data_IF_629604264372
#
_entry.id   IF_629604264372
#
_cell.length_a   1.000
_cell.length_b   1.000
_cell.length_c   1.000
_cell.angle_alpha   90.00
_cell.angle_beta   90.00
_cell.angle_gamma   90.00
#
_symmetry.space_group_name_H-M   'P 1'
#
loop_
_entity.id
_entity.type
_entity.pdbx_description
1 polymer ?
#
# COMPACT_ATOMS: atom_id res chain seq x y z
N UNK A 1 -29.13 3.15 -2.67
CA UNK A 1 -29.12 4.77 -1.81
C UNK A 1 -27.65 4.54 -0.87
N UNK A 2 -26.80 5.43 -0.86
CA UNK A 2 -24.99 5.25 -0.21
C UNK A 2 -25.55 5.29 1.17
N UNK A 3 -24.77 4.77 2.16
CA UNK A 3 -24.88 4.59 3.62
C UNK A 3 -23.35 4.94 4.12
N UNK A 4 -22.84 5.67 4.67
CA UNK A 4 -21.85 6.17 5.10
C UNK A 4 -21.31 4.87 6.16
N UNK A 5 -20.69 3.64 5.79
CA UNK A 5 -19.84 2.59 7.21
C UNK A 5 -19.26 3.53 7.92
N UNK A 6 -18.54 4.00 7.39
CA UNK A 6 -17.14 5.19 8.15
C UNK A 6 -16.91 6.76 7.90
N UNK A 7 -16.78 7.45 8.59
CA UNK A 7 -16.44 8.84 8.30
C UNK A 7 -15.42 9.42 9.71
N UNK A 8 -14.25 10.41 9.08
CA UNK A 8 -13.43 10.64 9.59
C UNK A 8 -12.83 11.71 9.59
N UNK A 9 -12.43 12.88 10.11
CA UNK A 9 -11.78 14.30 10.34
C UNK A 9 -10.06 14.35 9.84
N UNK A 10 -9.50 12.97 10.61
CA UNK A 10 -8.07 12.52 10.22
C UNK A 10 -8.00 11.31 10.33
N UNK A 11 -6.73 10.49 9.67
CA UNK A 11 -6.50 9.33 9.87
C UNK A 11 -5.56 9.33 11.00
N UNK A 12 -5.36 8.29 12.13
CA UNK A 12 -4.95 7.85 13.22
C UNK A 12 -4.74 6.53 13.55
N UNK A 13 -3.95 5.99 14.00
CA UNK A 13 -3.58 4.58 14.51
C UNK A 13 -3.31 4.37 16.20
N UNK A 14 -3.47 2.64 15.92
CA UNK A 14 -3.19 2.52 17.29
C UNK A 14 -1.49 2.14 17.62
N UNK A 15 -0.96 3.16 18.33
CA UNK A 15 0.53 3.64 18.83
C UNK A 15 0.53 2.19 19.82
N UNK A 16 1.98 1.85 19.54
CA UNK A 16 2.68 1.03 20.16
C UNK A 16 2.69 1.61 21.62
N UNK A 17 3.21 3.29 21.91
CA UNK A 17 2.83 3.60 22.90
C UNK A 17 2.95 5.60 23.04
N UNK A 18 2.26 5.93 23.91
CA UNK A 18 1.82 7.58 24.03
C UNK A 18 3.03 8.25 23.80
N UNK A 19 4.61 7.76 23.81
CA UNK A 19 6.01 8.34 23.40
C UNK A 19 6.74 8.01 22.52
N UNK A 20 5.70 7.00 21.63
CA UNK A 20 6.17 6.72 20.59
C UNK A 20 5.15 7.73 19.28
N UNK A 21 4.53 8.36 19.57
CA UNK A 21 3.87 9.24 18.87
C UNK A 21 4.64 10.74 18.91
N UNK A 22 5.40 11.34 19.60
CA UNK A 22 5.69 12.04 19.75
C UNK A 22 7.34 12.19 18.60
N UNK A 23 7.84 11.08 19.37
CA UNK A 23 8.82 10.58 18.60
C UNK A 23 9.12 10.32 17.26
N UNK A 24 8.07 9.36 16.52
CA UNK A 24 7.56 9.28 15.36
C UNK A 24 7.37 10.85 14.49
N UNK A 25 6.87 11.77 15.45
CA UNK A 25 6.57 12.99 14.61
C UNK A 25 5.64 13.11 13.96
N UNK A 26 4.30 12.32 14.33
CA UNK A 26 2.77 12.20 13.69
C UNK A 26 1.73 13.65 13.59
N UNK A 27 1.93 13.69 12.44
CA UNK A 27 0.98 14.91 12.27
C UNK A 27 -0.35 14.38 11.89
N UNK A 28 -1.44 14.47 12.53
CA UNK A 28 -2.79 14.93 12.16
C UNK A 28 -3.14 15.35 10.33
N UNK A 29 -3.88 14.70 9.61
CA UNK A 29 -4.35 15.41 8.81
C UNK A 29 -3.53 15.21 7.24
N UNK A 30 -2.10 14.59 7.39
CA UNK A 30 -1.75 14.64 6.46
C UNK A 30 -1.97 12.89 5.81
N UNK A 31 -2.11 12.17 6.43
CA UNK A 31 -2.17 11.02 5.55
C UNK A 31 -3.69 10.79 4.50
N UNK A 32 -3.49 10.02 3.49
CA UNK A 32 -4.80 10.11 2.45
C UNK A 32 -5.27 8.66 2.66
N UNK A 33 -5.77 7.88 2.20
CA UNK A 33 -6.67 7.13 1.40
C UNK A 33 -6.33 6.68 0.56
N UNK A 34 -5.24 5.52 -0.40
CA UNK A 34 -5.54 5.92 -2.20
C UNK A 34 -6.24 4.69 -2.14
N UNK A 35 -6.12 3.51 -1.22
CA UNK A 35 -7.18 2.12 -1.76
C UNK A 35 -7.51 1.74 -0.62
N UNK A 36 -8.90 1.07 -0.94
CA UNK A 36 -9.25 0.37 0.14
C UNK A 36 -10.06 -1.18 -0.28
N UNK A 37 -10.20 -2.06 0.02
CA UNK A 37 -10.02 -3.55 -0.22
C UNK A 37 -11.61 -3.44 1.22
N UNK A 38 -11.82 -4.79 0.92
CA UNK A 38 -12.53 -5.46 2.48
C UNK A 38 -12.48 -7.12 2.02
N UNK A 39 -12.02 -7.84 3.44
CA UNK A 39 -11.95 -9.47 3.43
C UNK A 39 -12.73 -9.73 4.58
N UNK A 40 -13.18 -10.87 4.79
CA UNK A 40 -13.96 -11.48 6.24
C UNK A 40 -14.86 -9.97 6.97
N UNK A 41 -14.04 -9.82 7.70
CA UNK A 41 -14.75 -8.52 8.76
C UNK A 41 -13.83 -7.46 8.48
N UNK A 42 -12.67 -7.19 8.02
CA UNK A 42 -11.66 -6.19 8.30
C UNK A 42 -12.21 -5.79 6.68
N UNK A 43 -11.26 -3.92 6.74
CA UNK A 43 -11.45 -3.06 5.74
C UNK A 43 -10.14 -3.18 5.61
N UNK A 44 -8.99 -3.03 5.05
CA UNK A 44 -7.20 -2.76 4.45
C UNK A 44 -7.41 -1.30 4.01
N UNK A 45 -6.91 -0.53 4.07
CA UNK A 45 -6.37 0.78 3.62
C UNK A 45 -4.87 0.56 2.95
N UNK A 46 -5.06 1.11 1.61
CA UNK A 46 -3.43 1.86 1.35
C UNK A 46 -3.34 3.27 1.46
N UNK A 47 -2.24 3.98 2.41
CA UNK A 47 -2.49 4.74 2.92
C UNK A 47 -0.88 5.52 1.99
N UNK A 48 -0.78 5.67 0.60
CA UNK A 48 0.67 6.07 0.00
C UNK A 48 1.07 7.40 1.00
N UNK A 49 2.64 6.92 1.02
CA UNK A 49 3.35 8.49 2.18
C UNK A 49 3.59 9.36 1.41
N UNK A 50 2.40 10.42 0.57
CA UNK A 50 3.25 11.64 0.21
C UNK A 50 3.68 12.59 1.08
N UNK A 51 3.92 12.27 2.55
CA UNK A 51 4.48 13.24 3.66
C UNK A 51 5.74 12.28 3.85
N UNK A 52 6.01 13.11 4.77
CA UNK A 52 7.67 12.56 5.93
C UNK A 52 7.33 12.36 7.16
N UNK A 53 6.38 12.69 7.00
CA UNK A 53 4.88 12.15 8.46
C UNK A 53 4.85 11.09 8.46
N UNK A 54 4.02 10.62 7.19
CA UNK A 54 3.72 9.37 6.90
C UNK A 54 4.44 8.05 7.78
N UNK A 55 3.31 7.44 8.64
CA UNK A 55 4.04 6.60 9.22
C UNK A 55 3.93 5.10 8.99
N UNK A 56 2.58 5.08 8.93
CA UNK A 56 1.88 3.44 8.02
C UNK A 56 1.57 4.26 6.53
N UNK A 57 1.85 2.96 5.96
CA UNK A 57 1.54 2.99 4.74
C UNK A 57 0.61 1.61 3.98
N UNK A 58 0.54 0.84 5.29
CA UNK A 58 -0.92 -0.53 4.84
C UNK A 58 -1.28 -0.22 6.56
N UNK A 59 -2.88 -0.37 6.33
CA UNK A 59 -3.40 -0.34 7.35
C UNK A 59 -4.59 -1.14 7.19
N UNK A 60 -5.10 -1.44 8.83
CA UNK A 60 -6.44 -2.68 8.71
C UNK A 60 -7.26 -1.45 9.87
N UNK A 61 -8.79 -2.26 9.46
CA UNK A 61 -9.49 -2.04 10.45
C UNK A 61 -10.73 -2.75 10.78
N UNK A 62 -11.88 -2.90 11.63
CA UNK A 62 -12.84 -4.19 12.04
C UNK A 62 -13.67 -3.84 11.04
N UNK A 63 -14.90 -4.50 10.50
CA UNK A 63 -15.99 -3.33 10.10
C UNK A 63 -17.14 -3.24 10.66
N UNK A 64 -17.10 -3.78 12.14
CA UNK A 64 -17.65 -3.22 13.20
C UNK A 64 -17.18 -2.41 14.10
N UNK A 65 -15.74 -1.85 13.89
CA UNK A 65 -15.23 -0.69 14.47
C UNK A 65 -16.42 0.27 14.90
N UNK A 66 -16.15 0.89 15.89
CA UNK A 66 -17.09 2.51 16.45
C UNK A 66 -17.01 3.03 15.29
N UNK A 67 -18.22 3.63 14.77
CA UNK A 67 -18.09 4.85 13.78
C UNK A 67 -17.63 5.60 14.12
N UNK A 68 -17.39 6.71 15.58
CA UNK A 68 -16.61 7.43 15.62
C UNK A 68 -15.44 7.54 15.90
N UNK A 69 -14.69 8.05 14.48
CA UNK A 69 -12.83 7.94 14.65
C UNK A 69 -12.51 6.21 15.33
N UNK A 70 -12.24 5.49 14.79
CA UNK A 70 -11.90 4.22 15.60
C UNK A 70 -10.56 3.99 14.78
N UNK A 71 -9.19 4.21 15.72
CA UNK A 71 -7.58 4.20 15.20
C UNK A 71 -7.09 2.82 14.27
N UNK A 72 -6.75 3.12 13.39
CA UNK A 72 -6.51 2.23 12.54
C UNK A 72 -5.14 1.21 12.94
N UNK A 73 -5.51 -0.34 12.38
CA UNK A 73 -4.32 -0.78 13.21
C UNK A 73 -3.16 -1.03 11.48
N UNK A 74 -2.49 -0.62 12.25
CA UNK A 74 -0.71 -0.86 10.91
C UNK A 74 -1.14 -2.08 10.25
N UNK A 75 -0.82 -3.00 9.97
CA UNK A 75 -0.60 -4.51 9.45
C UNK A 75 0.58 -4.43 7.84
N UNK A 76 1.05 -6.00 8.44
CA UNK A 76 0.47 -6.86 9.31
C UNK A 76 0.81 -6.64 10.99
N UNK A 77 1.96 -5.55 10.48
CA UNK A 77 2.04 -4.96 12.39
C UNK A 77 3.14 -3.36 12.21
N UNK A 78 3.45 -2.94 12.79
CA UNK A 78 4.28 -1.58 13.16
C UNK A 78 5.63 -1.74 12.28
N UNK A 79 6.37 -3.16 12.33
CA UNK A 79 7.52 -3.63 12.19
C UNK A 79 7.46 -3.50 10.48
N UNK A 80 6.43 -3.96 9.61
CA UNK A 80 5.95 -3.92 8.27
C UNK A 80 5.80 -2.65 7.47
N UNK A 81 5.63 -1.33 8.66
CA UNK A 81 5.56 -0.54 8.38
C UNK A 81 6.90 0.61 8.53
N UNK A 82 7.85 -0.10 8.54
CA UNK A 82 9.53 0.57 9.12
C UNK A 82 9.70 1.18 7.79
N UNK A 83 10.16 2.48 7.37
CA UNK A 83 11.02 2.77 6.32
C UNK A 83 12.51 2.64 6.44
N UNK A 84 12.88 1.47 7.44
CA UNK A 84 14.71 1.94 7.66
C UNK A 84 15.02 0.02 6.85
N UNK A 85 14.29 -0.35 6.18
CA UNK A 85 14.17 -1.57 5.62
C UNK A 85 13.19 -2.12 4.42
N UNK A 86 14.62 -2.15 3.47
CA UNK A 86 13.04 -2.55 2.22
C UNK A 86 12.61 -3.76 2.44
N UNK A 87 12.62 -4.58 3.35
CA UNK A 87 11.79 -6.01 3.20
C UNK A 87 10.04 -5.50 3.95
N UNK A 88 10.04 -3.59 4.75
CA UNK A 88 9.10 -3.47 4.73
C UNK A 88 8.34 -2.49 3.59
N UNK A 89 7.35 -2.42 3.73
CA UNK A 89 6.39 -1.73 3.13
C UNK A 89 6.77 -0.39 3.16
N UNK A 90 7.30 0.37 1.72
CA UNK A 90 7.88 1.72 1.88
C UNK A 90 7.01 2.85 1.68
N UNK A 91 6.40 2.02 0.40
CA UNK A 91 4.53 3.16 -0.16
C UNK A 91 3.91 2.54 -0.40
N UNK A 92 2.54 2.18 -0.22
CA UNK A 92 1.38 1.37 -0.83
C UNK A 92 0.49 1.89 -1.47
N UNK A 93 0.08 1.86 -2.59
CA UNK A 93 -0.66 3.05 -3.85
C UNK A 93 -1.78 2.38 -3.59
N UNK A 94 -1.81 1.07 -4.25
CA UNK A 94 -2.70 0.19 -4.50
C UNK A 94 -2.28 -1.44 -3.99
N UNK A 95 -3.48 -2.32 -3.53
CA UNK A 95 -3.68 -3.61 -3.36
C UNK A 95 -4.86 -4.56 -3.99
N UNK A 96 -4.43 -5.50 -4.31
CA UNK A 96 -5.36 -6.49 -4.34
C UNK A 96 -6.13 -7.55 -3.90
N UNK A 97 -7.01 -8.29 -3.00
CA UNK A 97 -6.89 -9.63 -2.78
C UNK A 97 -7.90 -10.65 -3.51
N UNK A 98 -6.71 -11.62 -3.39
CA UNK A 98 -7.97 -12.63 -4.20
C UNK A 98 -8.60 -13.19 -3.59
N UNK A 99 -9.28 -14.63 -4.32
CA UNK A 99 -10.45 -15.88 -3.55
C UNK A 99 -9.60 -16.72 -2.74
N UNK A 100 -9.04 -16.54 -2.80
CA UNK A 100 -7.99 -17.46 -1.62
C UNK A 100 -7.87 -16.40 0.03
N UNK A 101 -7.72 -15.18 -0.34
CA UNK A 101 -7.42 -14.74 0.53
C UNK A 101 -5.93 -14.05 1.09
N UNK A 102 -5.42 -14.37 0.20
CA UNK A 102 -4.03 -13.50 -0.12
C UNK A 102 -3.97 -12.17 -0.47
N UNK A 103 -3.66 -11.33 -0.35
CA UNK A 103 -3.23 -9.39 -0.50
C UNK A 103 -2.13 -9.73 -1.15
N UNK A 104 -2.23 -9.18 -2.88
CA UNK A 104 -1.32 -8.44 -3.50
C UNK A 104 -1.20 -7.21 -3.18
N UNK A 105 -0.25 -6.78 -2.41
CA UNK A 105 0.38 -5.43 -1.94
C UNK A 105 1.33 -4.92 -3.40
N UNK A 106 0.66 -3.71 -3.51
CA UNK A 106 1.73 -3.19 -4.93
C UNK A 106 2.76 -2.11 -3.56
N UNK A 107 3.78 -1.82 -3.50
CA UNK A 107 4.69 -1.47 -3.06
C UNK A 107 5.79 -0.59 -3.79
N UNK A 108 5.03 0.59 -4.12
CA UNK A 108 6.18 0.92 -5.37
C UNK A 108 6.61 2.75 -4.94
N UNK A 109 7.44 2.68 -3.87
CA UNK A 109 8.05 3.94 -3.46
C UNK A 109 8.87 4.87 -4.51
N UNK A 110 8.53 6.11 -4.42
CA UNK A 110 9.24 7.23 -5.38
C UNK A 110 10.47 7.64 -4.83
N UNK A 111 11.45 8.18 -5.83
CA UNK A 111 13.09 8.57 -5.38
C UNK A 111 12.76 9.37 -4.44
N UNK A 112 12.09 10.54 -4.30
CA UNK A 112 11.45 11.38 -3.71
C UNK A 112 10.75 11.40 -2.36
N UNK A 113 10.62 10.01 -1.98
CA UNK A 113 10.03 9.46 -0.61
C UNK A 113 11.73 9.13 0.13
N UNK A 114 12.42 9.51 -0.26
CA UNK A 114 13.99 9.40 0.27
C UNK A 114 14.08 8.12 0.63
N UNK A 115 13.72 7.28 -0.23
CA UNK A 115 14.26 5.75 0.00
C UNK A 115 14.95 4.98 -1.36
N UNK A 116 15.94 4.05 -0.83
CA UNK A 116 16.36 3.68 -2.03
C UNK A 116 15.89 2.07 -2.32
N UNK A 117 14.58 1.88 -1.85
CA UNK A 117 14.03 0.39 -2.00
C UNK A 117 13.39 0.01 -3.52
N UNK A 118 13.95 -0.87 -3.87
CA UNK A 118 13.11 -1.40 -5.42
C UNK A 118 11.53 -1.50 -5.32
N UNK A 119 10.45 -0.90 -6.02
CA UNK A 119 9.35 -1.64 -5.98
C UNK A 119 8.54 -2.90 -6.38
N UNK A 120 7.96 -3.26 -5.64
CA UNK A 120 7.58 -4.73 -5.08
C UNK A 120 6.32 -5.10 -5.16
N UNK A 121 6.13 -6.74 -5.55
CA UNK A 121 4.90 -7.29 -4.85
C UNK A 121 4.68 -8.26 -3.75
N UNK A 122 4.31 -7.56 -2.54
CA UNK A 122 4.05 -8.35 -1.45
C UNK A 122 2.80 -8.86 -1.32
N UNK A 123 2.90 -10.45 -0.95
CA UNK A 123 1.86 -11.71 -0.77
C UNK A 123 1.65 -11.59 0.69
N UNK A 124 0.81 -11.65 0.99
CA UNK A 124 0.43 -11.43 2.25
C UNK A 124 -0.75 -12.96 2.92
N UNK A 125 -0.60 -13.47 3.58
CA UNK A 125 -1.46 -14.70 3.98
C UNK A 125 -2.65 -13.50 4.93
N UNK A 126 -4.14 -13.26 4.73
CA UNK A 126 -5.06 -12.66 5.32
C UNK A 126 -5.76 -13.88 6.13
N UNK A 127 -5.58 -15.12 6.28
CA UNK A 127 -6.34 -16.01 6.76
C UNK A 127 -5.05 -16.24 8.24
N UNK A 128 -3.70 -16.17 7.80
CA UNK A 128 -2.70 -16.12 8.75
C UNK A 128 -1.96 -14.58 9.50
N UNK A 129 -3.02 -13.96 9.44
CA UNK A 129 -2.30 -12.80 10.29
C UNK A 129 -1.47 -11.67 9.29
N UNK A 130 -1.66 -11.69 8.02
CA UNK A 130 -1.07 -11.15 7.08
C UNK A 130 0.80 -11.72 7.12
N UNK A 131 1.32 -12.96 7.25
CA UNK A 131 2.46 -13.79 7.13
C UNK A 131 2.37 -13.88 5.39
N UNK A 132 4.01 -13.26 5.54
CA UNK A 132 4.55 -13.44 3.71
C UNK A 132 4.19 -14.48 3.16
N UNK A 133 3.34 -14.77 2.36
CA UNK A 133 3.68 -15.77 1.26
C UNK A 133 4.51 -15.86 0.52
N UNK A 134 4.77 -14.45 -0.52
CA UNK A 134 5.77 -14.04 -1.42
C UNK A 134 6.39 -12.75 -1.19
N UNK A 135 7.39 -12.68 -1.80
CA UNK A 135 7.59 -10.92 -2.20
C UNK A 135 8.70 -11.03 -3.82
N UNK A 136 8.10 -10.12 -4.97
CA UNK A 136 8.43 -10.49 -5.96
C UNK A 136 9.14 -8.48 -6.37
N UNK A 137 10.07 -8.72 -6.34
CA UNK A 137 10.62 -7.44 -6.88
C UNK A 137 10.96 -7.09 -8.24
N UNK A 138 10.44 -6.04 -8.42
CA UNK A 138 9.73 -5.79 -9.77
C UNK A 138 11.35 -4.97 -10.33
N UNK A 139 11.67 -6.16 -11.41
CA UNK A 139 12.73 -5.81 -11.97
C UNK A 139 13.38 -4.08 -12.40
N UNK A 140 14.31 -3.62 -12.57
CA UNK A 140 15.13 -2.41 -12.78
C UNK A 140 14.67 -1.55 -14.08
N UNK A 141 14.70 -2.91 -15.19
CA UNK A 141 14.63 -3.13 -16.44
C UNK A 141 13.15 -2.34 -17.27
N UNK A 142 11.68 -3.14 -16.01
CA UNK A 142 10.89 -2.92 -16.16
C UNK A 142 10.01 -1.28 -15.71
N UNK A 143 10.90 -1.17 -14.47
CA UNK A 143 10.50 0.10 -13.44
C UNK A 143 11.72 0.70 -12.97
N UNK A 144 12.50 1.39 -13.87
CA UNK A 144 14.01 2.27 -13.48
C UNK A 144 13.75 2.60 -11.87
N UNK A 145 14.09 2.63 -11.19
CA UNK A 145 14.32 3.59 -9.67
C UNK A 145 15.02 4.60 -9.90
N UNK A 146 14.57 5.51 -10.73
CA UNK A 146 15.32 6.78 -10.83
C UNK A 146 14.37 7.70 -11.03
N UNK A 147 13.00 7.74 -10.36
CA UNK A 147 11.58 8.72 -10.75
C UNK A 147 11.10 8.42 -11.95
N UNK A 148 11.44 7.71 -12.91
CA UNK A 148 10.86 7.52 -14.37
C UNK A 148 9.72 6.65 -14.55
N UNK A 149 9.94 5.80 -13.59
CA UNK A 149 8.92 4.81 -13.52
C UNK A 149 7.19 5.46 -12.66
N UNK A 150 5.72 5.45 -12.50
CA UNK A 150 5.14 5.29 -11.07
C UNK A 150 3.91 4.39 -11.20
N UNK A 151 4.36 3.44 -11.06
CA UNK A 151 3.17 1.84 -10.89
C UNK A 151 2.37 2.46 -10.10
N UNK A 152 0.69 2.71 -10.62
CA UNK A 152 0.03 3.29 -9.91
C UNK A 152 -0.93 2.15 -9.31
N UNK A 153 -1.84 1.07 -10.37
CA UNK A 153 -2.73 0.49 -9.67
C UNK A 153 -2.36 -1.58 -9.86
N UNK A 154 -3.11 -2.02 -9.63
CA UNK A 154 -2.76 -3.34 -9.73
C UNK A 154 -4.41 -4.52 -9.69
N UNK A 155 -4.37 -5.55 -10.38
CA UNK A 155 -5.49 -6.38 -10.49
C UNK A 155 -4.78 -7.33 -10.39
N UNK A 156 -5.61 -8.45 -10.55
CA UNK A 156 -5.06 -9.90 -10.19
C UNK A 156 -6.36 -10.46 -10.68
N UNK A 157 -6.23 -12.03 -11.86
CA UNK A 157 -6.47 -13.10 -12.19
C UNK A 157 -5.62 -14.22 -11.85
N UNK A 158 -6.44 -14.90 -11.10
CA UNK A 158 -5.51 -15.93 -10.63
C UNK A 158 -4.13 -15.92 -10.34
N UNK A 159 -3.46 -16.40 -11.01
CA UNK A 159 -1.33 -16.45 -10.65
C UNK A 159 -0.87 -15.44 -11.47
N UNK A 160 -2.10 -14.55 -12.09
CA UNK A 160 -1.04 -13.35 -12.78
C UNK A 160 -1.29 -12.21 -11.90
N UNK A 161 -0.51 -10.90 -11.72
CA UNK A 161 -0.79 -9.58 -11.07
C UNK A 161 -0.64 -8.81 -12.97
N UNK A 162 -1.41 -7.81 -12.82
CA UNK A 162 -1.50 -6.77 -14.04
C UNK A 162 -1.21 -5.58 -13.39
N UNK A 163 -0.02 -4.83 -13.04
CA UNK A 163 -0.10 -3.77 -12.89
C UNK A 163 0.21 -2.69 -14.01
N UNK A 164 -0.39 -0.92 -14.16
CA UNK A 164 -0.49 -0.20 -14.62
C UNK A 164 0.40 1.31 -14.27
N UNK A 165 1.21 1.07 -15.47
CA UNK A 165 2.37 2.13 -15.21
C UNK A 165 1.93 3.57 -15.59
N UNK A 166 1.97 4.85 -14.79
CA UNK A 166 1.16 6.59 -15.14
C UNK A 166 2.26 7.36 -15.21
N UNK A 167 3.74 6.54 -15.91
CA UNK A 167 4.79 7.58 -16.14
C UNK A 167 4.13 8.83 -17.44
N UNK A 168 4.46 9.75 -17.08
CA UNK A 168 4.47 11.21 -17.81
C UNK A 168 5.24 11.10 -19.47
N UNK A 169 5.84 10.02 -19.47
CA UNK A 169 6.65 9.66 -20.90
C UNK A 169 5.29 9.75 -21.74
N UNK A 170 4.72 9.76 -22.12
CA UNK A 170 3.68 10.12 -23.28
C UNK A 170 4.39 11.27 -24.00
N UNK A 171 4.92 11.37 -24.99
CA UNK A 171 5.75 12.18 -25.99
C UNK A 171 5.92 11.78 -27.02
N UNK A 172 4.65 11.05 -27.87
CA UNK A 172 4.94 10.96 -29.62
C UNK A 172 5.83 10.40 -30.12
N UNK A 173 5.35 8.96 -30.41
CA UNK A 173 4.87 7.65 -31.44
C UNK A 173 4.25 7.04 -31.19
N UNK A 174 3.07 6.60 -31.76
CA UNK A 174 2.27 5.59 -31.94
C UNK A 174 2.68 4.41 -31.52
N UNK A 175 2.43 3.86 -30.62
CA UNK A 175 2.27 2.25 -30.09
C UNK A 175 1.19 1.79 -29.33
N UNK A 176 0.07 1.34 -30.03
CA UNK A 176 -0.96 0.45 -29.37
C UNK A 176 0.34 -1.00 -29.26
N UNK A 177 1.12 -1.50 -28.10
CA UNK A 177 0.96 -2.84 -27.54
C UNK A 177 0.95 -2.98 -25.79
N UNK A 178 0.15 -3.23 -25.13
CA UNK A 178 0.29 -3.80 -23.82
C UNK A 178 2.01 -4.00 -23.43
N UNK A 179 1.90 -3.38 -22.09
CA UNK A 179 2.82 -3.92 -21.55
C UNK A 179 2.53 -3.99 -20.04
N UNK A 180 1.15 -5.45 -19.70
CA UNK A 180 0.81 -6.26 -18.63
C UNK A 180 2.45 -6.43 -18.04
N UNK A 181 2.83 -6.09 -16.85
CA UNK A 181 3.62 -6.71 -16.50
C UNK A 181 3.46 -7.63 -15.85
N UNK A 182 3.68 -8.99 -16.20
CA UNK A 182 3.02 -10.21 -15.52
C UNK A 182 4.17 -10.90 -14.60
N UNK A 183 4.33 -10.71 -13.36
CA UNK A 183 4.77 -11.19 -12.44
C UNK A 183 3.69 -12.82 -11.96
N UNK A 184 4.65 -14.03 -12.26
CA UNK A 184 4.75 -15.01 -12.21
C UNK A 184 5.23 -15.89 -10.77
#
# INVERSE_FOLDING_TARGET
>A
MFEVAFERNYINYIWPSKETISKFGYVPGEDVIAGIKIYKNFIYLALPRKKKSSRVTLASIPIDANKEDPLLSPYPNWEMNSVLTCHATQNVLSMEIDKDGVMWVLDAPRVDNNTNCPPKVILLDLNDKGKIVNNFVVPDNLCPHDNSCFLNDIVVDYDYAYISDTTSLCNQSGMESQRQNHVR
#
